data_IF_661342770919
#
_entry.id   IF_661342770919
#
_cell.length_a   1.000
_cell.length_b   1.000
_cell.length_c   1.000
_cell.angle_alpha   90.00
_cell.angle_beta   90.00
_cell.angle_gamma   90.00
#
_symmetry.space_group_name_H-M   'P 1'
#
loop_
_entity.id
_entity.type
_entity.pdbx_description
1 polymer ?
#
# COMPACT_ATOMS: atom_id res chain seq x y z
N UNK A 1 6.55 -25.23 9.73
CA UNK A 1 6.24 -24.45 9.35
C UNK A 1 5.02 -24.30 8.54
N UNK A 2 4.15 -24.44 7.29
CA UNK A 2 3.38 -24.50 6.85
C UNK A 2 2.10 -24.95 7.30
N UNK A 3 2.36 -26.57 8.33
CA UNK A 3 1.32 -27.04 9.48
C UNK A 3 0.74 -25.78 10.43
N UNK A 4 1.59 -25.46 10.92
CA UNK A 4 1.71 -24.85 12.32
C UNK A 4 0.87 -23.11 12.11
N UNK A 5 1.19 -22.73 10.48
CA UNK A 5 0.19 -21.43 9.91
C UNK A 5 -1.05 -22.20 9.68
N UNK A 6 -1.13 -22.90 9.21
CA UNK A 6 -2.20 -23.34 8.99
C UNK A 6 -4.01 -23.79 10.04
N UNK A 7 -3.17 -24.12 10.96
CA UNK A 7 -3.74 -24.44 12.23
C UNK A 7 -3.84 -23.17 13.25
N UNK A 8 -2.75 -22.31 12.85
CA UNK A 8 -3.13 -21.31 14.01
C UNK A 8 -4.02 -19.98 13.10
N UNK A 9 -4.62 -20.21 11.49
CA UNK A 9 -5.45 -19.64 11.05
C UNK A 9 -6.94 -20.12 11.32
N UNK A 10 -6.85 -21.38 11.15
CA UNK A 10 -7.88 -21.98 11.77
C UNK A 10 -8.01 -22.03 12.97
N UNK A 11 -7.39 -21.36 14.29
CA UNK A 11 -8.07 -21.57 15.30
C UNK A 11 -7.92 -19.84 16.23
N UNK A 12 -7.13 -18.99 15.68
CA UNK A 12 -7.06 -17.83 16.17
C UNK A 12 -7.82 -16.62 15.45
N UNK A 13 -8.89 -17.35 14.66
CA UNK A 13 -9.41 -16.76 13.46
C UNK A 13 -11.16 -17.05 13.46
N UNK A 14 -11.94 -16.40 13.53
CA UNK A 14 -13.23 -16.79 12.98
C UNK A 14 -13.42 -17.50 11.95
N UNK A 15 -13.74 -18.90 11.71
CA UNK A 15 -14.13 -19.79 10.48
C UNK A 15 -15.08 -19.10 9.57
N UNK A 16 -15.76 -18.30 9.85
CA UNK A 16 -16.36 -17.35 8.77
C UNK A 16 -16.05 -16.77 8.14
N UNK A 17 -14.99 -15.74 8.71
CA UNK A 17 -14.33 -14.61 8.61
C UNK A 17 -12.55 -15.22 7.79
N UNK A 18 -12.56 -16.66 7.83
CA UNK A 18 -11.61 -17.30 7.00
C UNK A 18 -11.92 -17.51 5.35
N UNK A 19 -13.44 -18.19 5.68
CA UNK A 19 -14.13 -18.41 4.60
C UNK A 19 -14.44 -16.45 3.79
N UNK A 20 -14.57 -15.65 4.10
CA UNK A 20 -14.97 -14.53 3.84
C UNK A 20 -13.58 -14.11 2.98
N UNK A 21 -12.36 -14.04 3.62
CA UNK A 21 -10.80 -14.12 3.31
C UNK A 21 -10.96 -15.09 1.77
N UNK A 22 -11.32 -16.28 2.39
CA UNK A 22 -10.71 -17.06 1.44
C UNK A 22 -11.69 -16.80 -0.39
N UNK A 23 -13.12 -16.72 0.16
CA UNK A 23 -13.69 -15.99 -0.81
C UNK A 23 -13.50 -14.87 -1.97
N UNK A 24 -13.57 -13.64 -0.77
CA UNK A 24 -13.83 -12.40 -1.36
C UNK A 24 -12.45 -12.25 -1.66
N UNK A 25 -11.52 -12.25 -0.89
CA UNK A 25 -9.92 -11.85 -1.86
C UNK A 25 -8.92 -13.09 -1.96
N UNK A 26 -9.37 -14.27 -1.66
CA UNK A 26 -8.47 -15.34 -2.40
C UNK A 26 -9.11 -15.27 -3.73
N UNK A 27 -10.41 -16.31 -3.95
CA UNK A 27 -10.91 -16.86 -5.34
C UNK A 27 -11.05 -15.43 -6.04
N UNK A 28 -11.85 -14.85 -5.72
CA UNK A 28 -12.23 -13.08 -6.26
C UNK A 28 -11.27 -12.26 -6.63
N UNK A 29 -10.35 -12.25 -5.64
CA UNK A 29 -9.18 -11.41 -5.67
C UNK A 29 -8.41 -12.24 -6.83
N UNK A 30 -8.12 -13.41 -6.63
CA UNK A 30 -7.13 -13.86 -7.86
C UNK A 30 -8.03 -13.72 -9.60
N UNK A 31 -9.23 -13.70 -9.34
CA UNK A 31 -9.86 -13.57 -10.53
C UNK A 31 -9.66 -12.48 -10.99
N UNK A 32 -10.17 -11.27 -10.11
CA UNK A 32 -9.71 -9.88 -10.52
C UNK A 32 -7.71 -9.89 -11.37
N UNK A 33 -7.06 -10.44 -10.49
CA UNK A 33 -5.72 -10.20 -11.46
C UNK A 33 -5.89 -10.49 -12.81
N UNK A 34 -6.12 -12.02 -12.90
CA UNK A 34 -6.29 -12.35 -14.03
C UNK A 34 -7.24 -11.70 -14.71
N UNK A 35 -8.14 -11.01 -14.63
CA UNK A 35 -9.02 -10.58 -15.49
C UNK A 35 -7.97 -8.73 -16.07
N UNK A 36 -7.26 -8.74 -15.16
CA UNK A 36 -6.17 -7.68 -15.12
C UNK A 36 -4.79 -8.01 -16.23
N UNK A 37 -4.77 -9.35 -16.02
CA UNK A 37 -3.58 -9.99 -17.07
C UNK A 37 -4.31 -9.68 -18.53
N UNK A 38 -5.35 -10.42 -18.45
CA UNK A 38 -6.21 -10.76 -19.70
C UNK A 38 -6.44 -9.21 -20.57
N UNK A 39 -6.78 -8.07 -19.36
CA UNK A 39 -6.70 -6.71 -20.34
C UNK A 39 -5.53 -6.20 -20.98
N UNK A 40 -4.36 -6.21 -19.86
CA UNK A 40 -3.07 -5.64 -20.48
C UNK A 40 -2.89 -6.42 -22.00
N UNK A 41 -2.81 -7.45 -21.87
CA UNK A 41 -2.91 -8.26 -23.29
C UNK A 41 -3.46 -7.83 -24.74
N UNK A 42 -4.52 -6.66 -24.33
CA UNK A 42 -5.39 -6.23 -25.28
C UNK A 42 -5.43 -4.34 -25.31
N UNK A 43 -4.20 -4.22 -24.94
CA UNK A 43 -4.13 -3.16 -24.62
C UNK A 43 -5.48 -2.37 -23.57
N UNK A 44 -6.13 -2.62 -22.96
CA UNK A 44 -6.47 -1.99 -22.13
C UNK A 44 -6.18 -1.99 -20.63
N UNK A 45 -6.81 -1.15 -19.90
CA UNK A 45 -6.38 -0.72 -18.60
C UNK A 45 -7.30 -1.16 -17.54
N UNK A 46 -7.24 -1.82 -16.05
CA UNK A 46 -7.96 -1.53 -15.04
C UNK A 46 -7.75 -2.21 -13.64
N UNK A 47 -6.74 -1.15 -12.93
CA UNK A 47 -6.45 -2.31 -12.05
C UNK A 47 -7.09 -3.09 -11.07
N UNK A 48 -6.53 -4.29 -10.65
CA UNK A 48 -7.26 -4.87 -9.85
C UNK A 48 -7.44 -4.99 -8.40
N UNK A 49 -6.66 -4.20 -8.33
CA UNK A 49 -6.74 -3.10 -6.15
C UNK A 49 -6.62 -1.96 -6.53
N UNK A 50 -7.42 -1.19 -5.31
CA UNK A 50 -7.41 0.21 -5.18
C UNK A 50 -7.48 0.65 -3.87
N UNK A 51 -6.21 1.40 -3.78
CA UNK A 51 -6.51 1.87 -2.51
C UNK A 51 -7.35 3.40 -2.47
N UNK A 52 -7.88 3.95 -1.53
CA UNK A 52 -8.93 4.53 -1.08
C UNK A 52 -8.59 5.20 -0.03
N UNK A 53 -8.21 6.72 0.16
CA UNK A 53 -7.86 7.40 1.35
C UNK A 53 -9.43 7.93 1.41
N UNK A 54 -10.16 7.28 2.90
CA UNK A 54 -11.39 7.83 2.37
C UNK A 54 -11.62 9.50 4.07
N UNK A 55 -10.82 9.74 4.26
CA UNK A 55 -10.20 10.84 5.09
C UNK A 55 -8.85 11.06 5.09
N UNK A 56 -8.44 12.18 5.18
CA UNK A 56 -7.04 12.95 5.43
C UNK A 56 -6.99 13.43 6.72
N UNK A 57 -7.64 14.00 7.61
CA UNK A 57 -7.52 13.75 9.24
C UNK A 57 -6.83 12.73 9.98
N UNK A 58 -6.34 13.32 10.89
CA UNK A 58 -5.56 11.72 11.68
C UNK A 58 -5.51 12.21 13.24
N UNK A 59 -5.76 11.68 14.49
CA UNK A 59 -5.21 12.25 15.78
C UNK A 59 -3.66 11.98 15.45
N UNK A 60 -2.60 11.82 14.97
CA UNK A 60 -1.03 11.42 15.33
C UNK A 60 -0.34 12.53 14.35
N UNK A 61 0.93 12.80 14.22
CA UNK A 61 1.61 13.88 13.43
C UNK A 61 3.16 13.54 12.79
N UNK A 62 2.70 12.16 12.59
CA UNK A 62 4.55 11.43 12.17
C UNK A 62 5.33 11.98 11.20
N UNK A 63 6.28 12.20 11.59
CA UNK A 63 7.44 12.29 11.41
C UNK A 63 7.35 12.27 9.75
N UNK A 64 7.84 13.15 8.37
CA UNK A 64 7.52 12.40 6.96
C UNK A 64 6.55 11.75 6.61
N UNK A 65 5.40 12.08 6.99
CA UNK A 65 3.85 11.91 6.74
C UNK A 65 3.79 12.36 5.56
N UNK A 66 3.42 11.52 4.47
CA UNK A 66 2.74 11.98 3.12
C UNK A 66 1.07 12.80 3.04
N UNK A 67 0.82 12.13 3.97
CA UNK A 67 -0.43 12.91 4.64
C UNK A 67 -0.15 14.24 4.76
N UNK A 68 -1.32 15.45 4.44
CA UNK A 68 -1.08 16.57 5.16
C UNK A 68 -2.36 16.62 5.96
N UNK A 69 -2.39 16.07 7.20
CA UNK A 69 -3.05 15.84 8.40
C UNK A 69 -3.39 17.11 8.93
N UNK A 70 -2.59 18.25 9.01
CA UNK A 70 -2.82 19.80 9.64
C UNK A 70 -3.84 20.32 9.00
N UNK A 71 -4.10 19.87 7.62
CA UNK A 71 -4.73 20.83 6.61
C UNK A 71 -6.33 20.59 7.30
N UNK A 72 -7.64 21.59 6.99
CA UNK A 72 -9.32 20.95 7.14
C UNK A 72 -9.34 19.74 6.54
N UNK A 73 -10.20 18.97 7.45
CA UNK A 73 -11.04 17.56 7.38
C UNK A 73 -11.92 17.57 5.86
N UNK A 74 -11.04 16.77 5.00
CA UNK A 74 -12.19 16.47 4.39
C UNK A 74 -12.18 14.65 4.26
N UNK A 75 -13.68 14.42 3.79
CA UNK A 75 -13.63 12.26 3.51
C UNK A 75 -14.58 12.47 2.08
N UNK A 76 -14.10 11.11 1.76
CA UNK A 76 -15.25 10.30 1.21
C UNK A 76 -16.15 10.37 1.48
N UNK A 77 -17.86 11.09 0.42
CA UNK A 77 -19.10 11.04 0.44
C UNK A 77 -19.44 9.77 0.46
N UNK A 78 -20.12 8.92 0.84
CA UNK A 78 -20.25 7.60 1.57
C UNK A 78 -21.44 7.39 0.10
N UNK A 79 -22.42 8.25 -1.09
CA UNK A 79 -22.63 7.83 -2.07
C UNK A 79 -21.54 7.72 -3.26
N UNK A 80 -20.09 8.56 -2.95
CA UNK A 80 -19.07 8.57 -4.05
C UNK A 80 -18.37 7.26 -4.26
N UNK A 81 -18.40 6.57 -2.55
CA UNK A 81 -17.48 5.56 -2.28
C UNK A 81 -18.15 4.45 -2.78
N UNK A 82 -19.37 4.39 -2.55
CA UNK A 82 -20.65 3.18 -2.92
C UNK A 82 -20.19 2.96 -4.35
N UNK A 83 -20.58 4.35 -5.24
CA UNK A 83 -20.28 3.88 -6.96
C UNK A 83 -19.10 4.32 -7.45
N UNK A 84 -18.31 4.01 -6.38
CA UNK A 84 -16.55 4.02 -6.82
C UNK A 84 -16.68 2.51 -6.90
N UNK A 85 -16.82 1.16 -5.61
CA UNK A 85 -16.96 0.16 -5.48
C UNK A 85 -18.17 -0.63 -6.45
N UNK A 86 -19.14 -0.40 -6.45
CA UNK A 86 -20.40 -0.97 -7.55
C UNK A 86 -19.33 -1.25 -8.66
N UNK A 87 -18.27 0.47 -9.60
CA UNK A 87 -18.30 0.35 -11.04
C UNK A 87 -16.89 -0.51 -11.13
N UNK A 88 -15.79 -0.50 -9.87
CA UNK A 88 -14.74 -0.96 -9.45
C UNK A 88 -15.09 -2.73 -9.84
N UNK A 89 -16.02 -3.10 -9.04
CA UNK A 89 -16.99 -4.73 -8.50
C UNK A 89 -17.14 -5.24 -10.25
N UNK A 90 -17.74 -4.46 -11.25
CA UNK A 90 -17.97 -4.53 -12.77
C UNK A 90 -16.65 -4.95 -13.99
N UNK A 91 -15.57 -4.49 -13.11
CA UNK A 91 -14.21 -4.62 -13.62
C UNK A 91 -13.37 -5.50 -12.70
N UNK A 92 -14.51 -6.52 -11.80
CA UNK A 92 -14.05 -7.52 -11.20
C UNK A 92 -12.82 -7.22 -9.78
N UNK A 93 -12.59 -5.87 -9.65
CA UNK A 93 -11.97 -5.41 -8.74
C UNK A 93 -13.09 -5.95 -7.23
N UNK A 94 -12.16 -6.31 -6.41
CA UNK A 94 -13.43 -6.67 -5.22
C UNK A 94 -12.28 -6.47 -3.56
N UNK A 95 -11.01 -6.04 -4.01
CA UNK A 95 -10.14 -6.11 -2.82
C UNK A 95 -10.04 -4.69 -3.01
N UNK A 96 -9.71 -3.64 -1.84
CA UNK A 96 -9.62 -2.57 -1.12
C UNK A 96 -8.95 -2.36 -0.11
N UNK A 97 -7.64 -1.28 -0.35
CA UNK A 97 -6.97 -0.53 0.75
C UNK A 97 -7.29 0.06 1.11
N UNK A 98 -7.80 0.37 2.60
CA UNK A 98 -8.42 1.32 2.74
C UNK A 98 -7.37 2.31 3.67
N UNK A 99 -7.03 3.47 3.21
CA UNK A 99 -6.29 4.30 3.47
C UNK A 99 -6.35 5.64 3.86
N UNK A 100 -5.56 6.62 4.48
CA UNK A 100 -5.82 7.61 4.44
C UNK A 100 -5.13 9.10 5.76
N UNK A 101 -5.45 9.53 6.77
CA UNK A 101 -5.16 9.87 7.81
C UNK A 101 -4.87 8.72 9.14
N UNK A 102 -6.62 8.62 9.48
CA UNK A 102 -7.09 7.89 9.97
C UNK A 102 -8.40 7.50 9.84
N UNK A 103 -8.60 6.10 9.40
CA UNK A 103 -9.86 5.68 8.66
C UNK A 103 -10.84 5.56 9.67
N UNK A 104 -10.79 5.18 11.10
CA UNK A 104 -11.16 5.05 12.13
C UNK A 104 -11.74 6.20 12.94
N UNK A 105 -11.55 7.34 12.70
CA UNK A 105 -11.95 8.80 13.01
C UNK A 105 -13.14 9.39 11.66
N UNK A 106 -13.54 8.31 10.77
CA UNK A 106 -14.51 7.68 9.38
C UNK A 106 -15.65 7.78 10.62
N UNK A 107 -16.67 9.16 10.24
CA UNK A 107 -18.30 9.00 10.86
C UNK A 107 -19.39 7.62 10.35
N UNK A 108 -19.18 7.53 9.42
CA UNK A 108 -19.47 5.95 8.51
C UNK A 108 -18.83 5.41 8.17
N UNK A 109 -17.54 5.22 8.44
CA UNK A 109 -16.85 3.61 8.36
C UNK A 109 -17.30 2.58 8.22
N UNK A 110 -17.77 1.94 9.26
CA UNK A 110 -18.38 0.57 9.26
C UNK A 110 -19.85 0.47 8.02
N UNK A 111 -20.49 2.11 8.11
CA UNK A 111 -21.56 1.87 6.96
C UNK A 111 -21.01 1.60 5.64
N UNK A 112 -19.84 2.20 5.19
CA UNK A 112 -19.29 2.34 4.13
C UNK A 112 -18.71 0.50 3.95
N UNK A 113 -18.12 -0.09 4.61
CA UNK A 113 -17.75 -1.71 4.81
C UNK A 113 -19.36 -2.78 4.50
N UNK A 114 -19.81 -2.17 5.77
CA UNK A 114 -21.51 -2.91 5.24
C UNK A 114 -22.08 -3.19 3.99
N UNK A 115 -22.38 -2.24 3.00
CA UNK A 115 -22.52 -1.83 1.67
C UNK A 115 -22.10 -2.57 0.86
N UNK A 116 -20.71 -3.66 1.21
CA UNK A 116 -20.47 -4.37 0.34
C UNK A 116 -19.79 -5.25 0.65
N UNK A 117 -20.46 -6.39 1.28
CA UNK A 117 -20.12 -7.76 1.77
C UNK A 117 -19.63 -8.33 0.96
N UNK A 118 -19.69 -8.39 -0.57
CA UNK A 118 -18.95 -9.53 -1.32
C UNK A 118 -17.92 -8.76 -2.01
N UNK A 119 -17.08 -7.35 -1.28
CA UNK A 119 -15.26 -7.32 -1.44
C UNK A 119 -14.76 -7.58 -0.15
N UNK A 120 -13.52 -7.62 0.03
CA UNK A 120 -12.72 -7.57 1.18
C UNK A 120 -11.96 -6.35 1.45
N UNK A 121 -12.04 -5.72 2.70
CA UNK A 121 -11.05 -4.57 2.81
C UNK A 121 -9.95 -4.22 3.78
N UNK A 122 -8.81 -3.92 3.62
CA UNK A 122 -7.41 -4.13 4.55
C UNK A 122 -7.40 -2.68 5.10
N UNK A 123 -7.56 -2.61 6.16
CA UNK A 123 -7.78 -0.82 6.68
C UNK A 123 -6.10 -0.55 7.58
N UNK A 124 -5.86 0.12 6.66
CA UNK A 124 -4.10 0.59 7.47
C UNK A 124 -4.37 2.11 8.65
N UNK A 125 -4.36 1.43 9.92
CA UNK A 125 -4.60 2.24 11.02
C UNK A 125 -3.56 2.18 11.68
N UNK A 126 -3.87 3.48 13.03
CA UNK A 126 -2.62 3.17 14.09
C UNK A 126 -3.30 2.43 14.96
N UNK A 127 -4.38 2.00 14.91
CA UNK A 127 -5.17 1.15 15.99
C UNK A 127 -5.59 1.67 17.19
N UNK A 128 -5.74 3.20 17.50
CA UNK A 128 -5.94 3.97 18.80
C UNK A 128 -7.33 3.89 18.91
N UNK A 129 -7.78 3.71 17.56
CA UNK A 129 -9.56 3.88 18.13
C UNK A 129 -10.19 2.62 17.83
N UNK A 130 -9.56 1.44 17.86
CA UNK A 130 -10.23 -0.02 18.00
C UNK A 130 -10.34 -0.37 19.22
N UNK A 131 -11.41 0.22 19.54
CA UNK A 131 -12.15 -0.37 21.31
C UNK A 131 -12.45 -1.68 20.70
N UNK A 132 -13.03 -2.36 22.23
CA UNK A 132 -13.41 -3.42 22.11
C UNK A 132 -15.20 -3.75 20.97
N UNK A 133 -15.78 -2.83 21.27
CA UNK A 133 -17.19 -2.83 20.39
C UNK A 133 -16.61 -2.49 19.03
N UNK A 134 -15.82 -1.34 18.70
CA UNK A 134 -15.66 -1.52 17.23
C UNK A 134 -14.80 -2.94 16.86
N UNK A 135 -13.97 -3.91 17.64
CA UNK A 135 -13.30 -4.91 17.34
C UNK A 135 -14.71 -6.17 17.01
N UNK A 136 -15.59 -6.11 17.95
CA UNK A 136 -16.95 -6.80 17.92
C UNK A 136 -17.16 -6.33 16.35
N UNK A 137 -17.50 -5.16 16.44
CA UNK A 137 -18.45 -4.88 14.50
C UNK A 137 -17.54 -5.40 13.71
N UNK A 138 -16.18 -5.21 13.77
CA UNK A 138 -15.11 -6.11 12.82
C UNK A 138 -15.68 -7.33 12.49
N UNK A 139 -15.55 -8.14 13.48
CA UNK A 139 -15.66 -9.68 13.70
C UNK A 139 -17.25 -9.49 13.08
N UNK A 140 -17.96 -9.02 13.12
CA UNK A 140 -19.50 -9.33 12.80
C UNK A 140 -19.52 -8.79 11.24
N UNK A 141 -18.51 -7.55 10.36
CA UNK A 141 -18.59 -7.41 9.11
C UNK A 141 -18.05 -8.68 8.36
N UNK A 142 -17.15 -9.57 9.04
CA UNK A 142 -16.26 -10.16 8.57
C UNK A 142 -15.74 -10.50 7.10
N UNK A 143 -15.60 -8.97 5.99
CA UNK A 143 -14.90 -8.73 5.10
C UNK A 143 -13.92 -7.73 5.35
N UNK A 144 -13.64 -7.94 6.34
CA UNK A 144 -12.29 -6.56 6.66
C UNK A 144 -11.30 -6.98 7.56
N UNK A 145 -10.13 -6.91 7.12
CA UNK A 145 -8.69 -7.15 8.19
C UNK A 145 -8.27 -5.65 8.12
N UNK A 146 -8.02 -5.39 9.35
CA UNK A 146 -7.14 -4.26 10.17
C UNK A 146 -5.56 -4.74 9.82
N UNK A 147 -4.99 -3.58 9.50
CA UNK A 147 -3.54 -3.69 9.31
C UNK A 147 -3.13 -2.70 10.29
N UNK A 148 -2.61 -3.03 11.59
CA UNK A 148 -2.01 -2.18 12.62
C UNK A 148 -0.66 -1.41 12.20
N UNK A 149 -0.22 -0.39 12.84
CA UNK A 149 0.60 0.41 12.65
C UNK A 149 1.67 0.48 13.56
N UNK A 150 2.95 -0.26 13.45
CA UNK A 150 3.35 -0.13 15.00
C UNK A 150 5.01 0.32 14.41
N UNK A 151 5.84 0.79 15.08
CA UNK A 151 7.71 1.71 14.37
C UNK A 151 8.26 1.08 15.01
N UNK A 152 8.01 0.27 16.15
CA UNK A 152 9.17 -0.13 17.08
C UNK A 152 8.90 -0.21 18.38
N UNK A 153 10.21 -0.06 19.46
CA UNK A 153 9.87 0.28 20.84
C UNK A 153 9.02 1.90 20.89
N UNK A 154 8.89 2.00 22.41
CA UNK A 154 7.89 2.68 22.89
C UNK A 154 8.46 4.11 22.03
N UNK A 155 9.69 4.34 22.68
CA UNK A 155 10.70 5.74 21.92
C UNK A 155 10.87 5.60 20.25
N UNK A 156 11.02 4.61 20.14
CA UNK A 156 10.90 5.11 18.33
C UNK A 156 9.57 4.88 17.95
N UNK A 157 8.21 4.55 18.26
CA UNK A 157 6.95 4.82 18.50
C UNK A 157 6.71 6.30 18.49
N UNK A 158 7.29 6.82 19.86
CA UNK A 158 6.36 8.30 19.94
C UNK A 158 6.96 9.32 19.45
N UNK A 159 8.68 9.42 18.96
CA UNK A 159 9.01 9.86 18.32
C UNK A 159 8.45 9.75 16.42
N UNK A 160 8.54 8.26 16.23
CA UNK A 160 8.04 8.52 14.90
C UNK A 160 6.67 8.75 14.31
N UNK A 161 5.84 8.69 15.50
CA UNK A 161 4.46 8.99 15.51
C UNK A 161 3.82 10.86 16.05
N UNK A 162 4.86 11.42 16.99
CA UNK A 162 4.70 12.50 17.17
C UNK A 162 4.04 12.90 18.38
N UNK A 163 3.83 11.85 19.45
CA UNK A 163 2.90 11.63 20.69
C UNK A 163 3.67 10.16 21.47
N UNK A 164 3.45 10.90 22.62
CA UNK A 164 4.20 9.91 23.57
C UNK A 164 2.72 8.97 24.07
N UNK A 165 3.03 7.93 24.48
CA UNK A 165 2.09 6.45 24.72
C UNK A 165 1.58 5.50 23.35
N UNK A 166 2.24 6.36 22.30
CA UNK A 166 1.57 5.66 20.88
C UNK A 166 1.52 4.02 21.05
N UNK A 167 2.31 3.67 21.26
CA UNK A 167 2.72 2.04 20.90
C UNK A 167 1.83 1.44 21.87
N UNK A 168 1.63 2.42 23.40
CA UNK A 168 0.59 1.41 24.67
C UNK A 168 -0.72 1.04 23.84
N UNK A 169 -1.39 2.58 23.13
CA UNK A 169 -2.53 2.77 22.33
C UNK A 169 -2.91 1.78 21.04
N UNK A 170 -1.42 1.70 20.97
CA UNK A 170 -1.63 0.65 19.32
C UNK A 170 -1.46 -0.34 19.62
N UNK A 171 -1.23 -1.31 20.73
CA UNK A 171 -1.00 -2.52 21.40
C UNK A 171 -2.57 -3.19 21.81
N UNK A 172 -2.88 -2.15 22.58
CA UNK A 172 -4.30 -1.86 22.54
C UNK A 172 -5.71 -2.30 21.57
N UNK A 173 -5.19 -1.47 21.05
CA UNK A 173 -6.43 -1.65 19.63
C UNK A 173 -5.88 -3.31 19.12
N UNK A 174 -4.90 -3.50 18.70
CA UNK A 174 -3.99 -5.09 18.51
C UNK A 174 -4.79 -5.72 19.05
N UNK A 175 -4.88 -5.87 20.46
CA UNK A 175 -5.35 -6.84 21.41
C UNK A 175 -7.09 -6.87 21.42
N UNK A 176 -7.62 -5.72 20.95
CA UNK A 176 -8.95 -5.64 20.83
C UNK A 176 -9.57 -6.64 19.75
N UNK A 177 -8.67 -6.36 18.29
CA UNK A 177 -9.34 -7.07 17.02
C UNK A 177 -8.86 -8.86 17.81
N UNK A 178 -7.11 -9.21 17.85
CA UNK A 178 -7.10 -10.24 18.41
C UNK A 178 -7.96 -11.19 19.38
N UNK A 179 -8.51 -10.11 20.86
CA UNK A 179 -9.76 -10.85 21.45
C UNK A 179 -10.89 -11.37 20.49
N UNK A 180 -11.29 -10.53 19.93
CA UNK A 180 -12.44 -10.81 19.29
C UNK A 180 -12.24 -11.60 17.82
N UNK A 181 -10.92 -12.07 17.98
CA UNK A 181 -10.94 -13.35 16.23
C UNK A 181 -11.22 -12.67 15.49
N UNK A 182 -11.35 -10.93 15.35
CA UNK A 182 -10.32 -10.40 13.87
C UNK A 182 -9.23 -10.97 13.11
N UNK A 183 -9.50 -11.09 11.67
CA UNK A 183 -8.18 -11.24 11.28
C UNK A 183 -7.30 -9.65 10.78
N UNK A 184 -6.01 -9.64 11.29
CA UNK A 184 -5.13 -8.68 11.94
C UNK A 184 -4.09 -9.03 11.55
N UNK A 185 -3.28 -8.13 11.19
CA UNK A 185 -1.77 -7.68 10.63
C UNK A 185 -1.34 -6.66 11.30
N UNK A 186 0.07 -6.46 11.43
CA UNK A 186 0.60 -5.61 11.85
C UNK A 186 1.69 -5.18 10.35
N UNK A 187 1.29 -3.85 10.16
CA UNK A 187 2.25 -3.26 9.32
C UNK A 187 3.53 -2.28 9.83
N UNK A 188 4.96 -2.13 9.71
CA UNK A 188 5.69 -1.28 9.84
C UNK A 188 6.30 -0.25 8.94
N UNK A 189 6.75 0.94 8.88
CA UNK A 189 7.20 1.69 8.03
C UNK A 189 8.71 1.56 8.28
N UNK A 190 9.62 0.54 7.67
CA UNK A 190 10.76 0.54 7.74
C UNK A 190 11.46 2.20 7.59
N UNK A 191 12.10 2.59 8.71
CA UNK A 191 12.85 3.14 8.55
C UNK A 191 14.58 2.75 8.89
N UNK A 192 15.83 3.54 8.70
CA UNK A 192 17.15 4.01 9.49
C UNK A 192 16.67 3.56 11.01
N UNK A 193 15.94 4.45 11.65
CA UNK A 193 15.76 4.69 12.83
C UNK A 193 14.99 3.10 13.89
N UNK A 194 14.26 2.68 12.98
CA UNK A 194 13.63 1.33 13.57
C UNK A 194 14.69 -0.07 12.71
N UNK A 195 15.15 0.20 11.81
CA UNK A 195 15.30 -1.45 11.35
C UNK A 195 15.89 -2.75 12.44
N UNK A 196 16.94 -1.61 12.95
CA UNK A 196 17.21 -2.82 14.14
C UNK A 196 16.19 -3.44 15.12
N UNK A 197 15.14 -2.41 15.82
CA UNK A 197 14.20 -3.23 16.50
C UNK A 197 13.41 -4.39 15.87
N UNK A 198 12.79 -3.42 13.90
CA UNK A 198 11.87 -4.70 13.57
C UNK A 198 12.09 -5.79 12.94
N UNK A 199 13.61 -5.77 12.30
CA UNK A 199 14.21 -6.71 11.36
C UNK A 199 14.94 -7.99 12.10
N UNK A 200 14.40 -8.81 13.20
CA UNK A 200 14.89 -9.34 14.12
C UNK A 200 13.60 -10.55 14.71
N UNK A 201 14.41 -12.00 14.24
CA UNK A 201 13.22 -13.12 14.55
C UNK A 201 12.10 -13.02 15.85
N UNK A 202 12.62 -12.07 16.85
CA UNK A 202 12.05 -12.52 18.52
C UNK A 202 11.09 -11.14 18.03
N UNK A 203 11.08 -10.05 16.82
CA UNK A 203 10.29 -9.18 16.77
C UNK A 203 8.63 -10.08 15.96
N UNK A 204 9.30 -10.83 14.79
CA UNK A 204 8.44 -12.09 14.57
C UNK A 204 6.93 -13.02 15.42
N UNK A 205 8.48 -13.63 16.39
CA UNK A 205 8.06 -14.34 17.40
C UNK A 205 7.16 -13.56 18.36
N UNK A 206 7.60 -12.34 19.00
CA UNK A 206 6.02 -11.79 19.47
C UNK A 206 4.93 -11.52 18.34
N UNK A 207 4.94 -10.77 17.38
CA UNK A 207 3.80 -11.20 16.58
C UNK A 207 2.85 -12.17 16.65
N UNK A 208 3.99 -13.69 16.24
CA UNK A 208 3.17 -15.03 16.69
C UNK A 208 2.47 -15.43 17.24
N UNK A 209 3.13 -14.79 18.53
CA UNK A 209 2.91 -15.20 20.02
C UNK A 209 1.68 -14.48 20.37
N UNK A 210 1.25 -13.01 19.97
CA UNK A 210 0.05 -12.41 20.14
C UNK A 210 -0.71 -13.12 19.53
N UNK A 211 -1.10 -13.49 18.02
CA UNK A 211 -1.87 -14.08 17.78
C UNK A 211 -2.16 -13.60 16.24
N UNK A 212 -0.59 -12.63 15.51
CA UNK A 212 -0.94 -11.89 14.81
C UNK A 212 -0.52 -12.26 13.18
N UNK A 213 -1.70 -12.90 12.40
CA UNK A 213 -1.43 -14.25 10.98
C UNK A 213 -0.63 -13.57 10.10
N UNK A 214 -0.62 -11.88 9.93
CA UNK A 214 0.58 -11.25 8.61
C UNK A 214 0.97 -9.65 8.83
N UNK A 215 2.21 -9.34 8.83
CA UNK A 215 2.70 -8.72 8.82
C UNK A 215 3.61 -8.15 7.43
N UNK A 216 3.15 -6.70 7.44
CA UNK A 216 3.96 -5.76 5.99
C UNK A 216 5.28 -5.25 6.68
N UNK A 217 6.54 -5.35 5.72
CA UNK A 217 7.34 -4.27 6.00
C UNK A 217 7.08 -3.54 5.01
N UNK A 218 6.93 -2.35 5.56
CA UNK A 218 6.24 -1.04 4.23
C UNK A 218 8.03 -0.26 4.47
N UNK A 219 8.60 0.14 3.13
CA UNK A 219 9.97 0.80 3.24
C UNK A 219 9.09 2.37 2.88
N UNK A 220 9.58 3.18 4.36
CA UNK A 220 9.71 4.62 4.21
C UNK A 220 9.57 5.04 2.74
N UNK A 221 9.42 6.15 2.45
CA UNK A 221 9.31 6.34 1.03
C UNK A 221 9.14 8.72 1.46
N UNK A 222 10.11 9.26 1.34
CA UNK A 222 10.00 10.87 1.56
C UNK A 222 9.25 11.38 0.67
N UNK A 223 8.48 11.82 1.47
CA UNK A 223 7.00 12.58 0.50
C UNK A 223 6.06 13.33 1.46
N UNK A 224 5.40 14.80 1.12
CA UNK A 224 4.56 15.37 1.41
C UNK A 224 5.04 16.56 2.20
N UNK A 225 4.12 17.42 3.45
CA UNK A 225 4.42 18.25 3.67
C UNK A 225 5.84 19.04 4.33
N UNK A 226 5.80 17.46 4.84
CA UNK A 226 7.35 17.71 5.49
C UNK A 226 8.52 16.59 5.69
N UNK A 227 8.92 16.14 4.32
CA UNK A 227 9.20 14.56 4.24
C UNK A 227 11.10 14.46 5.13
N UNK A 228 10.91 13.47 5.65
CA UNK A 228 12.38 13.60 5.87
C UNK A 228 13.14 11.98 5.81
N UNK A 229 13.89 12.97 5.03
CA UNK A 229 15.24 12.24 4.15
C UNK A 229 16.11 11.44 5.05
N UNK A 230 16.92 11.73 6.92
CA UNK A 230 17.74 10.60 7.69
C UNK A 230 16.75 8.87 7.82
N UNK A 231 15.31 9.29 7.57
CA UNK A 231 14.68 7.93 7.77
C UNK A 231 14.87 7.31 6.40
N UNK A 232 15.16 7.43 5.33
CA UNK A 232 15.79 6.67 4.05
C UNK A 232 16.76 5.94 4.53
N UNK A 233 15.82 4.35 4.45
CA UNK A 233 16.85 3.37 4.19
C UNK A 233 18.23 3.40 3.29
N UNK A 234 19.40 2.97 3.26
CA UNK A 234 20.50 3.10 2.22
C UNK A 234 20.05 1.87 1.60
N UNK A 235 20.97 1.37 0.53
CA UNK A 235 20.86 0.14 -0.21
C UNK A 235 21.23 -0.67 0.38
N UNK A 236 22.03 -0.82 0.95
CA UNK A 236 22.35 -2.04 2.06
C UNK A 236 21.39 -2.39 3.20
N UNK A 237 20.84 -1.30 3.40
CA UNK A 237 19.72 -1.83 4.81
C UNK A 237 18.60 -2.04 3.92
N UNK A 238 18.10 -1.41 2.80
CA UNK A 238 16.87 -2.15 1.61
C UNK A 238 17.25 -3.72 1.21
N UNK A 239 18.66 -4.26 0.56
CA UNK A 239 18.83 -5.27 0.89
C UNK A 239 18.85 -6.43 1.76
N UNK A 240 19.05 -5.71 3.51
CA UNK A 240 18.92 -6.54 4.28
C UNK A 240 17.83 -6.72 5.04
N UNK A 241 16.77 -5.54 4.52
CA UNK A 241 15.38 -5.89 4.65
C UNK A 241 14.42 -6.94 3.08
N UNK A 242 15.20 -6.91 2.14
CA UNK A 242 14.75 -7.96 1.57
C UNK A 242 15.13 -9.45 2.09
N UNK A 243 16.40 -9.74 2.02
CA UNK A 243 17.22 -10.97 2.69
C UNK A 243 16.07 -11.13 3.97
N UNK A 244 15.97 -10.09 4.96
CA UNK A 244 15.32 -10.78 6.29
C UNK A 244 13.65 -11.37 6.00
N UNK A 245 12.88 -10.36 4.93
CA UNK A 245 11.68 -11.26 4.30
C UNK A 245 12.02 -12.63 3.70
N UNK A 246 12.31 -12.90 2.91
CA UNK A 246 12.38 -13.93 2.43
C UNK A 246 12.85 -15.16 3.04
N UNK A 247 13.58 -14.85 3.97
CA UNK A 247 14.19 -15.47 5.25
C UNK A 247 13.28 -16.09 5.94
N UNK A 248 12.56 -14.80 6.65
CA UNK A 248 11.07 -15.52 7.50
C UNK A 248 10.22 -15.90 6.72
N UNK A 249 10.18 -15.68 5.41
CA UNK A 249 8.90 -16.33 5.17
C UNK A 249 9.07 -17.76 4.74
N UNK A 250 10.35 -18.23 4.86
CA UNK A 250 10.54 -20.01 4.95
C UNK A 250 10.90 -20.37 6.08
N UNK A 251 10.79 -19.61 7.26
CA UNK A 251 10.78 -20.49 8.74
C UNK A 251 9.41 -20.11 9.37
N UNK A 252 9.34 -18.85 9.85
CA UNK A 252 8.45 -18.38 10.37
C UNK A 252 6.70 -19.09 9.91
N UNK A 253 5.88 -18.78 11.16
CA UNK A 253 4.52 -19.94 10.45
C UNK A 253 3.59 -18.35 10.74
N UNK A 254 4.12 -17.40 9.81
CA UNK A 254 3.19 -16.18 9.76
C UNK A 254 3.25 -15.40 8.03
N UNK A 255 2.61 -14.81 7.70
CA UNK A 255 2.26 -13.95 6.25
C UNK A 255 3.17 -13.27 6.15
N UNK A 256 4.25 -12.50 5.55
CA UNK A 256 5.05 -11.34 5.20
C UNK A 256 4.92 -11.17 4.42
N UNK A 257 4.53 -10.00 3.72
CA UNK A 257 3.55 -8.91 2.44
C UNK A 257 4.75 -8.67 2.74
N UNK A 258 5.39 -8.30 0.99
CA UNK A 258 6.12 -6.66 0.16
C UNK A 258 5.55 -7.08 -0.70
N UNK A 259 5.64 -5.73 -1.04
CA UNK A 259 4.41 -5.18 -2.69
C UNK A 259 5.76 -4.69 -4.05
N UNK A 260 6.73 -4.82 -3.41
CA UNK A 260 8.22 -4.18 -4.17
C UNK A 260 9.04 -5.18 -4.84
N UNK A 261 8.78 -6.45 -5.02
CA UNK A 261 9.55 -7.37 -5.67
C UNK A 261 8.52 -8.66 -6.16
N UNK A 262 9.38 -9.23 -7.53
CA UNK A 262 8.51 -10.74 -7.96
C UNK A 262 9.08 -11.73 -7.41
N UNK A 263 9.04 -12.95 -7.84
CA UNK A 263 9.24 -14.50 -7.35
C UNK A 263 11.56 -14.31 -7.54
N UNK A 264 11.37 -13.58 -8.72
CA UNK A 264 13.12 -13.59 -8.92
C UNK A 264 13.64 -12.84 -8.01
N UNK A 265 12.92 -11.74 -7.30
CA UNK A 265 13.63 -10.83 -6.05
C UNK A 265 13.93 -9.41 -7.18
N UNK A 266 13.45 -9.23 -8.60
CA UNK A 266 13.66 -8.35 -9.20
C UNK A 266 12.39 -7.35 -8.73
N UNK A 267 13.38 -5.90 -8.60
CA UNK A 267 12.09 -4.76 -8.26
C UNK A 267 11.15 -4.60 -9.33
N UNK A 268 9.81 -4.23 -8.52
CA UNK A 268 8.79 -3.36 -9.82
C UNK A 268 7.72 -2.30 -8.61
N UNK A 269 7.29 -1.92 -9.67
CA UNK A 269 6.41 -0.44 -8.89
C UNK A 269 5.36 -1.30 -8.89
N UNK A 270 4.15 -0.94 -7.69
CA UNK A 270 2.55 -1.16 -8.28
C UNK A 270 2.12 -0.32 -9.30
N UNK A 271 2.72 0.87 -9.14
CA UNK A 271 2.03 1.81 -9.63
C UNK A 271 2.40 1.77 -11.66
N UNK A 272 3.51 1.49 -11.82
CA UNK A 272 3.96 0.80 -12.92
C UNK A 272 3.29 -0.09 -13.89
N UNK A 273 3.28 -0.98 -12.95
CA UNK A 273 2.38 -2.31 -13.25
C UNK A 273 0.86 -2.25 -13.52
N UNK A 274 0.98 -1.11 -13.01
CA UNK A 274 -0.73 -1.29 -12.60
C UNK A 274 -1.36 -2.15 -12.28
N UNK A 275 -1.02 -2.79 -11.57
CA UNK A 275 -1.63 -3.31 -9.95
C UNK A 275 -2.46 -2.79 -9.35
N UNK A 276 -2.11 -1.76 -8.83
CA UNK A 276 -2.96 -0.98 -7.71
C UNK A 276 -2.75 0.60 -8.19
N UNK A 277 -3.95 1.81 -8.03
CA UNK A 277 -3.85 3.21 -8.30
C UNK A 277 -4.55 3.62 -6.67
N UNK A 278 -4.23 4.85 -6.84
CA UNK A 278 -4.80 5.47 -5.60
C UNK A 278 -5.84 6.43 -5.87
N UNK A 279 -7.02 6.75 -4.81
CA UNK A 279 -7.99 7.37 -4.88
C UNK A 279 -7.85 8.36 -3.71
N UNK A 280 -7.85 9.80 -3.63
CA UNK A 280 -8.13 10.50 -2.32
C UNK A 280 -9.13 10.87 -1.58
N UNK A 281 -9.39 11.49 -0.51
CA UNK A 281 -11.07 12.21 -0.18
C UNK A 281 -11.38 13.22 -1.27
N UNK A 282 -10.69 13.80 -2.06
CA UNK A 282 -11.48 14.32 -2.73
C UNK A 282 -11.75 13.86 -4.48
N UNK A 283 -11.91 12.05 -4.21
CA UNK A 283 -12.66 11.63 -5.36
C UNK A 283 -11.27 11.85 -6.60
N UNK A 284 -10.05 12.25 -6.34
CA UNK A 284 -8.84 12.42 -7.54
C UNK A 284 -8.41 10.65 -7.80
N UNK A 285 -8.20 10.00 -9.06
CA UNK A 285 -7.64 9.44 -9.27
C UNK A 285 -5.50 9.17 -9.19
N UNK A 286 -5.17 8.94 -8.44
CA UNK A 286 -4.17 9.15 -8.24
C UNK A 286 -2.90 8.11 -9.12
N UNK A 287 -2.03 7.80 -9.35
CA UNK A 287 -1.18 6.86 -9.84
C UNK A 287 -0.80 5.62 -8.88
N UNK A 288 -0.52 6.52 -7.57
CA UNK A 288 -0.19 6.10 -6.50
C UNK A 288 -0.52 6.97 -5.20
N UNK A 289 0.16 6.33 -3.43
CA UNK A 289 -0.36 7.48 -2.65
C UNK A 289 0.11 8.79 -2.71
N UNK A 290 1.34 8.79 -2.98
CA UNK A 290 2.58 9.52 -2.89
C UNK A 290 3.02 10.28 -4.41
N UNK A 291 2.20 10.65 -5.16
CA UNK A 291 2.23 11.12 -6.63
C UNK A 291 0.50 11.57 -6.43
N UNK A 292 0.75 12.59 -5.51
CA UNK A 292 -0.65 13.90 -6.13
C UNK A 292 -0.99 14.62 -6.59
N UNK A 293 -1.24 13.95 -7.78
CA UNK A 293 -1.38 14.51 -9.52
C UNK A 293 -2.52 13.87 -9.68
N UNK A 294 -3.27 14.76 -10.37
CA UNK A 294 -4.21 13.69 -11.57
C UNK A 294 -5.01 14.61 -12.50
N UNK A 295 -5.69 14.07 -13.09
CA UNK A 295 -6.41 14.46 -14.53
C UNK A 295 -8.29 13.65 -14.75
N UNK A 296 -7.95 12.87 -13.72
CA UNK A 296 -9.35 12.01 -13.74
C UNK A 296 -10.01 12.43 -12.00
N UNK A 297 -10.94 11.69 -11.74
CA UNK A 297 -11.82 12.17 -11.01
C UNK A 297 -12.92 11.01 -10.80
N UNK A 298 -13.35 10.08 -9.76
CA UNK A 298 -14.31 9.22 -9.27
C UNK A 298 -15.88 10.37 -9.60
N UNK A 299 -16.03 11.63 -9.48
CA UNK A 299 -16.77 12.47 -9.57
C UNK A 299 -17.36 13.01 -10.86
N UNK A 300 -18.65 13.09 -11.16
CA UNK A 300 -18.77 13.68 -12.63
C UNK A 300 -18.40 15.37 -12.33
N UNK A 301 -17.25 15.70 -12.48
CA UNK A 301 -17.12 17.00 -12.40
C UNK A 301 -16.86 17.61 -13.83
N UNK A 302 -17.21 18.86 -14.27
CA UNK A 302 -17.06 19.96 -15.87
C UNK A 302 -17.86 18.91 -17.02
N UNK A 303 -19.25 18.52 -16.29
CA UNK A 303 -19.73 17.69 -17.61
C UNK A 303 -19.13 16.19 -18.17
N UNK A 304 -18.12 16.19 -17.49
CA UNK A 304 -17.35 14.37 -17.59
C UNK A 304 -18.60 13.07 -16.94
N UNK A 305 -19.31 12.60 -17.71
CA UNK A 305 -19.94 11.64 -17.92
C UNK A 305 -19.32 9.95 -18.00
N UNK A 306 -17.94 10.28 -18.51
CA UNK A 306 -17.10 9.13 -18.02
C UNK A 306 -17.49 7.96 -17.21
N UNK A 307 -17.62 6.36 -17.08
CA UNK A 307 -17.58 5.37 -16.04
C UNK A 307 -16.50 5.80 -15.42
N UNK A 308 -16.06 4.97 -14.16
CA UNK A 308 -14.72 4.34 -13.69
C UNK A 308 -13.63 3.60 -14.82
N UNK A 309 -14.68 3.08 -15.35
CA UNK A 309 -13.39 2.36 -16.51
C UNK A 309 -13.04 3.39 -17.95
N UNK A 310 -14.06 4.05 -18.10
CA UNK A 310 -13.78 4.94 -19.26
C UNK A 310 -12.36 5.94 -18.40
N UNK A 311 -12.75 6.36 -17.37
CA UNK A 311 -11.64 7.26 -17.23
C UNK A 311 -10.10 6.80 -16.94
N UNK A 312 -10.02 5.38 -16.21
CA UNK A 312 -8.87 4.38 -16.35
C UNK A 312 -8.28 4.33 -17.71
N UNK A 313 -8.98 3.78 -18.89
CA UNK A 313 -8.76 3.46 -19.91
C UNK A 313 -8.36 4.44 -21.08
N UNK A 314 -9.08 5.58 -20.83
CA UNK A 314 -8.85 6.89 -21.54
C UNK A 314 -7.92 7.87 -20.82
N UNK A 315 -7.41 8.14 -19.59
CA UNK A 315 -6.52 8.74 -19.19
C UNK A 315 -5.20 8.45 -19.76
N UNK A 316 -5.00 9.91 -20.38
CA UNK A 316 -3.61 10.03 -21.04
C UNK A 316 -2.21 10.55 -19.94
N UNK A 317 -2.82 10.96 -18.98
CA UNK A 317 -1.59 11.09 -17.57
C UNK A 317 -1.69 9.46 -17.20
N UNK A 318 -2.50 8.68 -16.82
CA UNK A 318 -1.85 7.69 -15.83
C UNK A 318 -1.79 6.54 -17.35
N UNK A 319 -1.77 6.65 -18.25
CA UNK A 319 -1.14 5.96 -19.26
C UNK A 319 0.23 6.31 -19.33
N UNK A 320 0.91 7.84 -19.50
CA UNK A 320 2.12 8.48 -20.03
C UNK A 320 2.97 8.09 -18.48
N UNK A 321 2.43 8.62 -17.65
CA UNK A 321 2.87 8.03 -15.89
C UNK A 321 3.52 6.48 -16.00
N UNK A 322 2.85 5.41 -16.54
CA UNK A 322 3.20 4.23 -16.46
C UNK A 322 4.33 3.68 -17.55
N UNK A 323 3.82 3.91 -19.01
CA UNK A 323 5.05 4.14 -19.78
C UNK A 323 6.56 4.73 -19.05
N UNK A 324 6.31 5.92 -18.70
CA UNK A 324 7.63 6.73 -18.35
C UNK A 324 8.18 6.42 -16.97
N UNK A 325 7.46 5.28 -16.38
CA UNK A 325 8.11 4.72 -14.95
C UNK A 325 8.24 3.36 -15.78
N UNK A 326 8.19 2.57 -16.35
CA UNK A 326 8.12 1.16 -16.66
C UNK A 326 9.55 1.47 -17.42
N UNK A 327 9.62 2.85 -18.22
CA UNK A 327 11.07 2.98 -19.58
C UNK A 327 12.31 3.50 -18.60
N UNK A 328 11.89 4.06 -17.84
CA UNK A 328 12.82 4.89 -16.50
C UNK A 328 13.85 3.97 -15.28
N UNK A 329 12.63 3.10 -14.77
CA UNK A 329 13.47 2.44 -13.57
C UNK A 329 12.25 1.30 -13.32
N UNK A 330 12.83 0.42 -12.58
CA UNK A 330 12.34 -0.95 -11.67
C UNK A 330 11.93 -0.34 -10.71
N UNK A 331 12.61 0.82 -10.08
CA UNK A 331 12.40 1.24 -8.69
C UNK A 331 10.85 1.82 -8.28
N UNK A 332 11.09 3.44 -7.58
CA UNK A 332 10.33 4.33 -7.16
C UNK A 332 10.56 5.56 -8.02
N UNK A 333 10.20 5.77 -9.22
CA UNK A 333 10.10 6.85 -10.24
C UNK A 333 10.36 8.34 -9.30
N UNK A 334 9.16 8.48 -8.18
CA UNK A 334 9.44 9.42 -6.97
C UNK A 334 11.02 9.80 -6.46
N UNK A 335 11.70 8.71 -6.22
CA UNK A 335 13.11 8.52 -5.43
C UNK A 335 13.93 8.48 -6.63
N UNK A 336 14.05 7.91 -7.72
CA UNK A 336 14.90 7.93 -8.58
C UNK A 336 14.84 8.77 -9.84
N UNK A 337 13.59 9.43 -9.93
CA UNK A 337 13.80 10.62 -11.32
C UNK A 337 12.52 11.18 -10.70
N UNK A 338 12.78 12.09 -9.71
CA UNK A 338 11.46 13.05 -9.85
C UNK A 338 11.49 14.24 -10.68
N UNK A 339 12.71 14.45 -11.58
CA UNK A 339 12.63 15.36 -12.62
C UNK A 339 12.12 14.86 -13.75
N UNK A 340 11.70 13.49 -14.03
CA UNK A 340 11.44 13.07 -14.92
C UNK A 340 9.03 12.98 -14.72
N UNK A 341 9.14 12.65 -13.75
CA UNK A 341 8.02 13.07 -13.01
C UNK A 341 7.13 14.27 -12.98
N UNK A 342 8.22 15.16 -12.66
CA UNK A 342 7.81 16.60 -12.50
C UNK A 342 7.46 16.85 -13.98
N UNK A 343 8.05 16.43 -15.11
CA UNK A 343 7.82 17.40 -16.34
C UNK A 343 6.94 16.55 -17.10
N UNK A 344 6.27 15.11 -16.57
CA UNK A 344 5.11 14.48 -17.10
C UNK A 344 4.07 15.51 -16.50
N UNK A 345 3.77 15.71 -14.93
CA UNK A 345 3.06 16.57 -14.37
C UNK A 345 3.05 18.17 -15.29
N UNK A 346 4.15 18.59 -15.44
CA UNK A 346 3.97 19.83 -16.40
C UNK A 346 3.58 19.98 -17.71
N UNK A 347 4.00 18.57 -18.24
CA UNK A 347 3.33 18.27 -19.76
C UNK A 347 1.79 18.13 -20.23
N UNK A 348 1.55 17.48 -18.71
CA UNK A 348 -0.31 16.68 -18.99
C UNK A 348 -0.88 18.09 -17.78
N UNK A 349 -0.18 18.95 -17.94
CA UNK A 349 -0.95 20.23 -16.78
C UNK A 349 -1.77 19.03 -15.76
N UNK A 350 -1.42 18.46 -14.98
CA UNK A 350 -1.94 17.48 -13.93
C UNK A 350 -2.26 18.39 -12.38
N UNK A 351 -2.89 18.55 -12.30
CA UNK A 351 -3.22 19.90 -11.00
C UNK A 351 -2.91 19.04 -9.61
N UNK A 352 -2.32 19.61 -8.85
CA UNK A 352 -2.01 18.91 -7.17
C UNK A 352 -3.28 18.63 -6.92
N UNK A 353 -3.38 18.05 -6.20
CA UNK A 353 -4.60 17.04 -5.90
C UNK A 353 -4.41 17.29 -4.30
N UNK A 354 -3.34 17.86 -3.38
CA UNK A 354 -3.18 18.10 -2.37
C UNK A 354 -4.13 18.99 -2.07
N UNK A 355 -4.71 19.43 -0.28
CA UNK A 355 -5.30 20.63 0.34
C UNK A 355 -4.05 21.57 0.22
N UNK A 356 -2.42 21.35 0.61
CA UNK A 356 -1.73 22.25 0.75
C UNK A 356 -1.11 23.25 -1.02
N UNK A 357 -1.33 22.59 -2.06
CA UNK A 357 -1.12 23.27 -3.34
C UNK A 357 0.61 23.25 -3.60
N UNK A 358 1.59 22.10 -2.67
CA UNK A 358 2.90 22.73 -2.55
C UNK A 358 3.01 21.03 -3.22
N UNK A 359 2.43 20.33 -3.88
CA UNK A 359 3.37 18.93 -4.22
C UNK A 359 4.12 19.00 -5.51
N UNK A 360 3.82 20.02 -6.27
CA UNK A 360 5.20 20.12 -7.66
C UNK A 360 6.38 20.68 -6.93
N UNK A 361 6.74 21.95 -6.09
CA UNK A 361 7.43 22.37 -5.64
C UNK A 361 8.14 21.44 -4.60
N UNK A 362 7.62 20.69 -3.56
CA UNK A 362 8.05 19.65 -3.19
C UNK A 362 8.52 18.38 -3.89
N UNK A 363 8.40 17.97 -5.28
CA UNK A 363 8.52 16.93 -5.94
C UNK A 363 9.79 17.80 -7.04
N UNK A 364 10.08 19.48 -6.83
CA UNK A 364 11.14 20.05 -7.52
C UNK A 364 12.17 20.00 -7.10
N UNK A 365 11.87 19.99 -5.53
CA UNK A 365 12.72 20.12 -4.83
C UNK A 365 13.51 18.56 -4.02
N UNK A 366 13.21 17.56 -5.00
CA UNK A 366 13.78 16.09 -4.41
C UNK A 366 15.00 16.00 -5.16
N UNK A 367 15.78 15.65 -3.88
CA UNK A 367 17.06 15.16 -4.53
C UNK A 367 16.62 13.36 -5.46
N UNK A 368 17.50 12.95 -6.20
CA UNK A 368 17.68 11.72 -7.05
C UNK A 368 18.63 10.92 -6.11
N UNK A 369 17.96 9.55 -5.95
CA UNK A 369 17.97 8.67 -4.54
C UNK A 369 17.52 7.41 -5.14
N UNK A 370 18.61 6.28 -4.73
CA UNK A 370 18.16 4.69 -4.85
C UNK A 370 17.37 4.70 -4.40
N UNK A 371 16.36 3.39 -5.23
CA UNK A 371 14.92 2.95 -3.93
C UNK A 371 15.10 1.49 -3.62
N UNK A 372 13.79 0.72 -4.00
CA UNK A 372 14.14 -1.15 -3.85
C UNK A 372 14.66 -1.33 -5.41
N UNK A 373 15.10 -0.57 -6.24
CA UNK A 373 15.81 -0.99 -7.61
C UNK A 373 17.28 -1.05 -7.38
N UNK A 374 18.15 -2.39 -7.10
CA UNK A 374 19.28 -2.67 -6.64
C UNK A 374 20.32 -3.44 -7.05
N UNK A 375 20.37 -3.26 -8.44
CA UNK A 375 20.84 -4.35 -9.75
C UNK A 375 22.04 -5.10 -9.80
N UNK A 376 21.70 -6.31 -10.16
CA UNK A 376 22.87 -7.26 -9.59
C UNK A 376 23.14 -7.78 -8.15
N UNK A 377 21.72 -7.42 -7.15
CA UNK A 377 21.71 -7.61 -5.80
C UNK A 377 20.30 -8.34 -5.63
N UNK A 378 19.59 -8.86 -6.51
CA UNK A 378 18.90 -9.60 -6.61
C UNK A 378 18.67 -10.94 -5.62
N UNK A 379 17.49 -10.89 -4.65
CA UNK A 379 17.11 -11.85 -3.53
C UNK A 379 15.87 -12.48 -3.95
N UNK A 380 15.78 -13.54 -4.66
CA UNK A 380 14.51 -14.74 -4.98
C UNK A 380 14.18 -14.82 -3.49
N UNK A 381 12.87 -15.25 -3.87
CA UNK A 381 12.17 -15.89 -3.26
C UNK A 381 12.36 -17.29 -2.28
N UNK A 382 12.55 -17.65 -0.83
CA UNK A 382 13.23 -18.72 -0.43
C UNK A 382 12.19 -20.19 -0.33
N UNK A 383 10.97 -19.62 -0.28
CA UNK A 383 9.47 -19.73 0.09
C UNK A 383 8.98 -20.63 -1.19
N UNK A 384 8.41 -21.75 -1.38
CA UNK A 384 8.15 -22.23 -2.60
C UNK A 384 6.69 -21.77 -3.07
N UNK A 385 5.92 -21.75 -1.52
CA UNK A 385 4.32 -20.78 -2.09
C UNK A 385 4.41 -19.58 -2.31
N UNK A 386 5.23 -19.02 -1.89
CA UNK A 386 5.53 -17.24 -2.65
C UNK A 386 6.03 -17.26 -3.87
N UNK A 387 6.92 -18.32 -3.94
CA UNK A 387 7.68 -18.44 -5.34
C UNK A 387 6.41 -18.50 -6.60
N UNK A 388 5.86 -19.78 -6.36
CA UNK A 388 4.72 -19.95 -7.17
C UNK A 388 3.33 -18.24 -7.09
N UNK A 389 3.23 -17.90 -5.80
CA UNK A 389 2.07 -16.79 -6.02
C UNK A 389 2.55 -15.52 -6.94
N UNK A 390 3.83 -15.64 -6.20
CA UNK A 390 4.68 -14.17 -7.19
C UNK A 390 4.63 -14.84 -8.69
N UNK A 391 4.38 -15.79 -9.26
CA UNK A 391 4.80 -15.99 -10.54
C UNK A 391 3.40 -16.13 -10.78
N UNK A 392 2.27 -16.28 -10.65
CA UNK A 392 0.91 -15.95 -11.06
C UNK A 392 0.25 -14.80 -11.19
N UNK A 393 0.42 -13.97 -9.95
CA UNK A 393 -0.46 -12.90 -9.08
C UNK A 393 0.32 -11.98 -8.84
N UNK A 394 1.46 -12.09 -8.59
CA UNK A 394 2.86 -10.47 -8.31
C UNK A 394 3.47 -10.73 -8.53
N UNK A 395 3.47 -10.28 -9.74
CA UNK A 395 4.96 -10.35 -10.93
C UNK A 395 4.85 -9.22 -11.35
N UNK A 396 5.65 -8.48 -12.48
CA UNK A 396 5.71 -7.37 -13.78
C UNK A 396 4.55 -7.76 -14.25
N UNK A 397 4.50 -8.66 -14.82
CA UNK A 397 3.31 -8.95 -15.95
C UNK A 397 3.52 -8.62 -17.25
N UNK A 398 5.46 -8.42 -17.51
CA UNK A 398 5.99 -8.47 -18.68
C UNK A 398 6.27 -6.90 -18.79
N UNK A 399 5.85 -6.01 -17.77
CA UNK A 399 5.59 -4.48 -18.39
C UNK A 399 7.20 -4.11 -18.47
N UNK A 400 8.43 -4.28 -17.57
CA UNK A 400 9.64 -3.96 -18.28
C UNK A 400 10.15 -4.86 -19.34
N UNK A 401 9.65 -6.08 -19.84
CA UNK A 401 10.35 -6.63 -20.87
C UNK A 401 10.74 -5.70 -21.73
N UNK A 402 12.26 -6.13 -22.07
CA UNK A 402 12.69 -5.19 -23.27
C UNK A 402 13.20 -3.53 -22.89
N UNK A 403 13.11 -3.66 -21.57
CA UNK A 403 13.68 -2.32 -21.14
C UNK A 403 14.65 -1.93 -20.26
N UNK A 404 15.61 -1.42 -20.56
CA UNK A 404 17.10 -0.94 -20.13
C UNK A 404 16.94 0.07 -19.61
N UNK A 405 17.62 -0.04 -18.07
CA UNK A 405 17.80 1.02 -16.92
C UNK A 405 18.70 1.23 -16.60
N UNK A 406 19.92 0.52 -17.13
CA UNK A 406 21.36 0.94 -17.09
C UNK A 406 22.04 2.38 -17.06
N UNK A 407 21.20 2.74 -17.52
CA UNK A 407 21.52 4.63 -17.92
C UNK A 407 20.32 5.16 -17.60
N UNK A 408 19.30 4.89 -17.06
CA UNK A 408 18.29 5.78 -16.65
C UNK A 408 17.19 5.78 -15.35
N UNK A 409 18.21 5.04 -14.89
CA UNK A 409 17.87 4.68 -13.20
C UNK A 409 18.80 5.28 -12.10
N UNK A 410 18.53 5.36 -10.65
CA UNK A 410 19.21 6.16 -9.69
C UNK A 410 20.55 5.77 -9.34
N UNK A 411 20.98 4.23 -9.83
CA UNK A 411 21.83 3.10 -9.33
C UNK A 411 23.03 3.45 -10.42
N UNK A 412 22.42 4.04 -11.72
CA UNK A 412 23.23 4.17 -12.61
C UNK A 412 23.64 5.49 -12.79
N UNK A 413 22.81 6.88 -12.81
CA UNK A 413 23.02 8.09 -12.55
C UNK A 413 24.19 8.32 -11.22
N UNK A 414 23.39 7.85 -10.09
CA UNK A 414 24.45 8.45 -8.99
C UNK A 414 25.63 7.66 -9.22
N UNK A 415 25.79 6.68 -9.88
CA UNK A 415 27.29 6.37 -10.02
C UNK A 415 28.56 7.25 -11.02
N UNK A 416 27.69 7.95 -11.63
CA UNK A 416 28.62 8.43 -12.84
C UNK A 416 29.08 9.78 -12.32
N UNK A 417 28.08 10.54 -10.92
CA UNK A 417 29.13 11.88 -10.49
C UNK A 417 29.44 11.63 -9.14
#
# INVERSE_FOLDING_TARGET
MLYSMAKRTLLETDKRLLWKLAWNMGLKGMISVQRHKSRLKRGEYFPPFLYVSIINSCNLRCQGCWVDVASKQEIIQPEAFDKLVREAKQMGNVFFGIVGGEPFMHPKLFELLENHPDCYFQIFTNGHFITDEKAKRLRQLGNVTPLISVEGSEIISDERRGRAGVLSKTMEGLQNCLKNKVMTGVCTSLCRTNIDDLLTEKWVDRLIDMGVLYTWFHVYRPMGPKPNFDLCLSPDQARRAREFVVEMRAKKPIIIVDAYYDGEGKALCPAATGISHHINPWGDIEPCPIVQFAKESIHSKNGDQRTLRQKFQQSTFLHDFRQLAQETTRGCIVLERPDLLKSLVEKHAAPDTTARKTALQELAAMDVRTSQYNPGNEIPEKNWLYRIAKRFWFNDFGVYQGQDHSKSSAPAILKQG
#
